data_IF_119881257528
#
_entry.id   IF_119881257528
#
_cell.length_a   1.000
_cell.length_b   1.000
_cell.length_c   1.000
_cell.angle_alpha   90.00
_cell.angle_beta   90.00
_cell.angle_gamma   90.00
#
_symmetry.space_group_name_H-M   'P 1'
#
loop_
_entity.id
_entity.type
_entity.pdbx_description
1 polymer ?
#
# COMPACT_ATOMS: atom_id res chain seq x y z
N UNK A 1 37.14 28.57 -15.80
CA UNK A 1 35.70 28.32 -15.28
C UNK A 1 35.29 27.13 -15.80
N UNK A 2 35.05 25.74 -15.33
CA UNK A 2 34.53 24.88 -16.06
C UNK A 2 33.71 24.30 -14.93
N UNK A 3 32.30 23.78 -15.49
CA UNK A 3 31.06 23.74 -14.71
C UNK A 3 31.33 22.49 -14.70
N UNK A 4 31.58 22.12 -13.19
CA UNK A 4 31.36 20.70 -13.03
C UNK A 4 29.57 20.68 -12.70
N UNK A 5 28.88 20.42 -13.31
CA UNK A 5 27.41 19.51 -13.51
C UNK A 5 27.71 18.38 -13.05
N UNK A 6 28.21 17.51 -12.11
CA UNK A 6 28.18 16.86 -11.51
C UNK A 6 26.57 16.27 -11.96
N UNK A 7 26.53 14.90 -12.46
CA UNK A 7 25.01 14.45 -13.04
C UNK A 7 24.46 13.78 -11.58
N UNK A 8 23.59 13.79 -10.76
CA UNK A 8 22.88 13.36 -10.04
C UNK A 8 22.32 11.97 -10.74
N UNK A 9 22.98 10.69 -10.03
CA UNK A 9 23.20 9.57 -11.22
C UNK A 9 21.22 9.52 -10.92
N UNK A 10 20.20 9.20 -12.35
CA UNK A 10 19.08 9.06 -12.19
C UNK A 10 18.30 8.14 -11.41
N UNK A 11 18.17 8.15 -10.48
CA UNK A 11 17.38 6.95 -10.10
C UNK A 11 16.80 6.02 -11.35
N UNK A 12 16.72 5.26 -11.67
CA UNK A 12 15.61 4.64 -12.72
C UNK A 12 14.35 3.81 -12.17
N UNK A 13 13.52 3.78 -12.06
CA UNK A 13 12.14 2.93 -11.81
C UNK A 13 12.01 1.55 -12.95
N UNK A 14 11.91 0.83 -11.77
CA UNK A 14 11.49 -0.34 -12.69
C UNK A 14 10.05 -0.89 -12.03
N UNK A 15 9.47 -1.92 -12.93
CA UNK A 15 8.63 -2.67 -12.48
C UNK A 15 8.76 -4.35 -12.25
N UNK A 16 8.26 -5.25 -11.37
CA UNK A 16 8.75 -6.52 -10.87
C UNK A 16 7.32 -6.70 -11.16
N UNK A 17 6.93 -8.33 -11.68
CA UNK A 17 5.86 -9.03 -11.25
C UNK A 17 6.24 -9.90 -10.53
N UNK A 18 5.48 -10.62 -9.95
CA UNK A 18 5.50 -12.00 -8.72
C UNK A 18 4.46 -12.71 -9.59
N UNK A 19 5.24 -13.94 -10.13
CA UNK A 19 4.23 -14.48 -11.11
C UNK A 19 4.17 -15.43 -10.30
N UNK A 20 3.79 -16.13 -9.21
CA UNK A 20 4.09 -16.97 -8.50
C UNK A 20 2.75 -17.17 -7.89
N UNK A 21 1.90 -16.63 -8.94
CA UNK A 21 0.36 -16.43 -8.44
C UNK A 21 -0.52 -16.22 -9.60
N UNK A 22 -1.56 -16.48 -9.85
CA UNK A 22 -3.02 -16.64 -10.73
C UNK A 22 -3.48 -15.18 -10.44
N UNK A 23 -2.64 -14.26 -9.80
CA UNK A 23 -3.68 -13.24 -9.32
C UNK A 23 -2.45 -11.97 -9.18
N UNK A 24 -1.47 -11.66 -10.22
CA UNK A 24 0.12 -11.34 -10.52
C UNK A 24 0.38 -10.26 -9.48
N UNK A 25 1.27 -10.11 -8.32
CA UNK A 25 1.49 -8.40 -7.82
C UNK A 25 2.42 -7.74 -8.32
N UNK A 26 2.03 -6.77 -8.47
CA UNK A 26 3.41 -5.91 -9.09
C UNK A 26 3.83 -4.90 -8.00
N UNK A 27 5.60 -4.77 -8.40
CA UNK A 27 5.89 -3.90 -7.27
C UNK A 27 6.89 -2.92 -7.95
N UNK A 28 6.58 -1.73 -7.63
CA UNK A 28 7.23 -0.33 -8.45
C UNK A 28 8.86 -0.60 -7.45
N UNK A 29 9.85 -0.83 -7.93
CA UNK A 29 10.91 -0.52 -7.04
C UNK A 29 12.55 0.40 -7.62
N UNK A 30 12.94 1.11 -7.24
CA UNK A 30 13.93 2.06 -7.76
C UNK A 30 15.25 1.02 -7.75
N UNK A 31 15.95 1.44 -8.73
CA UNK A 31 17.59 0.99 -8.81
C UNK A 31 18.18 2.24 -8.96
N UNK A 32 19.70 2.39 -7.92
CA UNK A 32 20.17 3.79 -7.80
C UNK A 32 21.49 3.03 -9.29
N UNK A 33 21.72 3.99 -9.32
CA UNK A 33 22.60 4.14 -11.08
C UNK A 33 23.89 4.14 -10.51
N UNK A 34 24.44 3.50 -9.29
CA UNK A 34 25.67 3.41 -9.52
C UNK A 34 26.05 1.94 -8.89
N UNK A 35 25.62 1.34 -9.12
CA UNK A 35 25.43 -0.07 -9.43
C UNK A 35 25.30 -0.80 -10.32
N UNK A 36 26.26 -0.53 -11.19
CA UNK A 36 26.77 -1.33 -11.93
C UNK A 36 27.91 -2.43 -11.43
N UNK A 37 27.81 -3.87 -12.26
CA UNK A 37 28.64 -4.66 -12.11
C UNK A 37 28.60 -5.66 -10.93
N UNK A 38 27.63 -5.90 -9.63
CA UNK A 38 27.53 -6.70 -8.56
C UNK A 38 26.02 -7.38 -8.60
N UNK A 39 26.22 -8.44 -8.72
CA UNK A 39 24.97 -9.56 -8.78
C UNK A 39 23.74 -9.09 -7.78
N UNK A 40 24.02 -8.37 -6.72
CA UNK A 40 23.03 -8.50 -5.74
C UNK A 40 22.69 -6.57 -5.59
N UNK A 41 22.19 -6.09 -6.81
CA UNK A 41 21.59 -4.82 -6.90
C UNK A 41 20.39 -4.89 -5.70
N UNK A 42 20.97 -3.91 -4.63
CA UNK A 42 19.76 -3.98 -4.06
C UNK A 42 18.32 -2.75 -4.35
N UNK A 43 17.37 -3.56 -4.36
CA UNK A 43 16.55 -2.55 -4.81
C UNK A 43 15.57 -2.06 -3.83
N UNK A 44 15.42 -0.64 -4.05
CA UNK A 44 14.11 -0.23 -3.02
C UNK A 44 12.80 -0.10 -3.13
N UNK A 45 12.25 -0.55 -2.23
CA UNK A 45 10.67 0.00 -2.74
C UNK A 45 9.81 1.01 -2.72
N UNK A 46 9.26 1.84 -4.27
CA UNK A 46 8.72 3.36 -3.99
C UNK A 46 7.86 3.63 -2.85
N UNK A 47 7.94 4.51 -1.83
CA UNK A 47 7.00 4.54 -1.21
C UNK A 47 6.81 6.10 -1.15
N UNK A 48 5.28 6.26 -1.36
CA UNK A 48 4.39 7.48 -1.67
C UNK A 48 3.93 8.06 -0.60
N UNK A 49 4.17 9.08 -0.16
CA UNK A 49 3.43 9.99 0.92
C UNK A 49 2.36 10.63 0.78
N UNK A 50 1.41 10.80 1.22
CA UNK A 50 0.10 11.90 1.43
C UNK A 50 -0.42 12.05 2.55
N UNK A 51 -0.80 13.17 2.40
CA UNK A 51 -1.62 14.15 3.50
C UNK A 51 -2.76 14.77 3.22
N UNK A 52 -3.40 14.44 4.21
CA UNK A 52 -5.50 14.74 3.53
C UNK A 52 -6.10 14.59 5.11
N UNK A 53 -7.16 14.27 4.35
CA UNK A 53 -8.49 14.19 5.91
C UNK A 53 -8.92 13.00 5.51
N UNK A 54 -8.86 12.18 6.63
CA UNK A 54 -9.80 10.91 6.29
C UNK A 54 -11.15 11.26 6.49
N UNK A 55 -12.11 10.95 5.24
CA UNK A 55 -13.37 11.21 4.98
C UNK A 55 -14.47 9.57 5.15
N UNK A 56 -14.12 8.54 5.04
CA UNK A 56 -14.63 7.14 5.75
C UNK A 56 -12.94 6.29 5.66
N UNK A 57 -13.13 5.50 6.66
CA UNK A 57 -12.69 4.42 7.17
C UNK A 57 -13.18 3.45 7.47
N UNK A 58 -12.51 2.37 7.60
CA UNK A 58 -13.00 0.82 7.56
C UNK A 58 -11.35 -0.13 8.27
N UNK A 59 -11.45 0.28 9.50
CA UNK A 59 -10.20 -0.24 10.35
C UNK A 59 -10.52 -0.87 11.51
N UNK A 60 -9.33 -1.66 11.83
CA UNK A 60 -9.60 -2.43 13.22
C UNK A 60 -9.49 -1.19 14.14
N UNK A 61 -10.69 -2.03 15.17
CA UNK A 61 -10.66 -3.47 15.54
C UNK A 61 -12.19 -4.26 14.88
N UNK A 62 -11.85 -4.92 14.38
CA UNK A 62 -13.25 -5.40 13.48
C UNK A 62 -14.03 -6.55 14.44
N UNK A 63 -14.80 -5.45 14.94
CA UNK A 63 -15.73 -5.80 16.02
C UNK A 63 -17.25 -6.64 15.70
N UNK A 64 -17.34 -5.88 14.23
CA UNK A 64 -18.51 -6.54 13.47
C UNK A 64 -18.58 -7.88 12.92
N UNK A 65 -19.93 -8.60 13.11
CA UNK A 65 -19.93 -9.89 12.47
C UNK A 65 -19.97 -9.70 11.26
N UNK A 66 -19.11 -10.67 10.24
CA UNK A 66 -18.91 -10.91 8.60
C UNK A 66 -19.65 -11.75 8.58
N UNK A 67 -20.61 -11.25 7.43
CA UNK A 67 -21.53 -12.43 6.73
C UNK A 67 -20.84 -13.66 6.24
N UNK A 68 -21.17 -14.99 6.75
CA UNK A 68 -20.55 -15.74 6.29
C UNK A 68 -20.24 -16.70 5.10
N UNK A 69 -20.77 -15.90 3.85
CA UNK A 69 -20.91 -16.07 2.41
C UNK A 69 -19.71 -14.97 2.13
N UNK A 70 -18.89 -14.03 3.15
CA UNK A 70 -18.16 -13.48 2.26
C UNK A 70 -16.81 -13.70 2.57
N UNK A 71 -15.73 -14.01 1.46
CA UNK A 71 -14.76 -14.41 1.20
C UNK A 71 -13.50 -13.76 2.07
N UNK A 72 -12.75 -14.67 2.43
CA UNK A 72 -11.18 -13.90 3.13
C UNK A 72 -10.64 -13.43 2.08
N UNK A 73 -10.75 -13.30 1.30
CA UNK A 73 -9.80 -12.67 -0.33
C UNK A 73 -10.36 -11.04 -0.08
N UNK A 74 -11.76 -10.97 0.19
CA UNK A 74 -12.48 -9.34 -0.20
C UNK A 74 -12.28 -8.80 1.24
N UNK A 75 -12.01 -9.42 2.15
CA UNK A 75 -11.63 -8.40 3.72
C UNK A 75 -10.39 -7.86 3.60
N UNK A 76 -10.79 -6.34 3.75
CA UNK A 76 -9.62 -5.63 3.70
C UNK A 76 -9.81 -4.63 4.53
N UNK A 77 -9.20 -3.73 4.95
CA UNK A 77 -8.69 -2.39 6.12
C UNK A 77 -8.92 -1.47 4.73
N UNK A 78 -9.59 -0.47 5.23
CA UNK A 78 -9.24 0.46 3.90
C UNK A 78 -9.52 2.10 4.33
N UNK A 79 -9.00 3.25 4.06
CA UNK A 79 -9.26 4.19 4.35
C UNK A 79 -9.57 5.26 2.78
N UNK A 80 -10.08 6.38 3.22
CA UNK A 80 -10.61 7.37 1.84
C UNK A 80 -10.12 8.50 2.48
N UNK A 81 -9.33 9.03 1.92
CA UNK A 81 -8.61 10.44 2.01
C UNK A 81 -8.75 11.29 0.70
N UNK A 82 -9.33 12.53 1.70
CA UNK A 82 -9.27 14.05 0.62
C UNK A 82 -8.60 14.90 1.27
N UNK A 83 -7.65 16.09 -0.14
CA UNK A 83 -7.45 17.11 0.38
C UNK A 83 -8.10 18.28 0.70
N UNK A 84 -9.05 18.33 0.27
CA UNK A 84 -10.03 19.67 0.56
C UNK A 84 -9.48 20.51 -0.45
N UNK A 85 -9.02 20.02 -2.20
CA UNK A 85 -8.62 20.85 -2.99
C UNK A 85 -7.12 21.69 -2.22
N UNK A 86 -6.24 20.85 -0.75
CA UNK A 86 -5.12 21.05 -0.94
C UNK A 86 -4.47 21.33 -2.22
N UNK A 87 -3.01 22.15 -2.57
CA UNK A 87 -2.46 22.23 -3.57
C UNK A 87 -1.37 21.23 -3.45
N UNK A 88 -0.94 20.77 -2.21
CA UNK A 88 -0.11 19.68 -1.65
C UNK A 88 -0.51 18.49 -2.14
N UNK A 89 -1.83 17.93 -1.85
CA UNK A 89 -2.60 16.90 -2.24
C UNK A 89 -2.81 16.64 -3.86
N UNK A 90 -3.22 17.74 -4.29
CA UNK A 90 -3.65 18.21 -5.89
C UNK A 90 -2.06 17.24 -6.45
N UNK A 91 -0.95 17.94 -5.63
CA UNK A 91 0.44 17.30 -6.28
C UNK A 91 0.82 15.63 -6.05
N UNK A 92 0.14 15.55 -4.41
CA UNK A 92 0.02 13.99 -4.14
C UNK A 92 -0.87 13.31 -5.87
N UNK A 93 -1.94 13.53 -6.03
CA UNK A 93 -2.94 13.43 -7.02
C UNK A 93 -2.22 13.17 -8.59
N UNK A 94 -1.12 14.35 -8.89
CA UNK A 94 -0.55 14.13 -10.13
C UNK A 94 0.21 13.14 -10.21
N UNK A 95 1.16 12.95 -8.79
CA UNK A 95 2.14 11.90 -9.16
C UNK A 95 1.29 10.72 -8.75
N UNK A 96 0.09 10.59 -8.15
CA UNK A 96 -0.02 9.20 -8.55
C UNK A 96 -0.38 8.91 -9.93
N UNK A 97 -1.00 9.73 -10.74
CA UNK A 97 -1.76 9.46 -11.94
C UNK A 97 -0.35 9.17 -13.05
N UNK A 98 0.65 9.79 -12.24
CA UNK A 98 2.26 9.22 -12.71
C UNK A 98 2.24 7.85 -12.60
N UNK A 99 2.49 7.76 -11.56
CA UNK A 99 2.61 6.03 -11.23
C UNK A 99 1.63 5.21 -12.11
N UNK A 100 -0.06 5.48 -12.25
CA UNK A 100 -1.34 4.88 -12.85
C UNK A 100 -0.57 4.89 -14.21
N UNK A 101 0.39 5.58 -14.95
CA UNK A 101 0.34 5.96 -16.67
C UNK A 101 1.83 4.85 -16.51
N UNK A 102 2.65 5.38 -15.74
CA UNK A 102 3.74 4.18 -15.76
C UNK A 102 3.46 2.72 -15.85
N UNK A 103 2.11 2.32 -14.59
CA UNK A 103 1.98 0.93 -14.45
C UNK A 103 1.40 0.62 -15.64
N UNK A 104 0.12 1.23 -16.47
CA UNK A 104 -0.49 1.32 -17.66
C UNK A 104 0.13 0.94 -18.63
N UNK A 105 1.65 1.60 -19.00
CA UNK A 105 2.54 1.83 -19.78
C UNK A 105 3.23 0.06 -20.07
N UNK A 106 3.68 -0.31 -18.58
CA UNK A 106 4.31 -1.46 -18.33
C UNK A 106 3.78 -2.99 -18.02
N UNK A 107 2.50 -2.74 -17.55
CA UNK A 107 1.84 -3.84 -17.59
C UNK A 107 0.38 -3.87 -18.16
N UNK A 108 0.76 -5.06 -18.78
CA UNK A 108 -0.33 -5.32 -20.63
C UNK A 108 -1.51 -6.34 -19.34
N UNK A 109 -2.29 -5.74 -18.32
CA UNK A 109 -3.68 -5.97 -18.21
C UNK A 109 -4.40 -4.50 -18.48
N UNK A 110 -5.78 -4.91 -18.69
CA UNK A 110 -6.89 -4.28 -18.52
C UNK A 110 -7.68 -4.23 -17.63
N UNK A 111 -7.00 -4.47 -16.10
CA UNK A 111 -7.35 -4.77 -14.90
C UNK A 111 -7.43 -3.56 -14.10
N UNK A 112 -6.73 -2.37 -14.57
CA UNK A 112 -6.66 -1.35 -13.46
C UNK A 112 -7.90 -0.29 -13.54
N UNK A 113 -8.47 -0.19 -12.12
CA UNK A 113 -9.37 0.58 -11.87
C UNK A 113 -8.64 1.93 -11.62
N UNK A 114 -9.67 3.10 -12.12
CA UNK A 114 -9.48 4.28 -12.22
C UNK A 114 -8.84 4.65 -10.16
N UNK A 115 -7.93 5.20 -10.58
CA UNK A 115 -7.05 5.45 -9.02
C UNK A 115 -7.84 6.99 -9.02
N UNK A 116 -8.84 7.07 -7.73
CA UNK A 116 -9.63 8.09 -7.13
C UNK A 116 -11.09 8.51 -7.38
N UNK A 117 -11.99 8.73 -6.93
CA UNK A 117 -13.33 9.26 -6.54
C UNK A 117 -13.55 10.64 -6.62
N UNK A 118 -14.88 11.07 -6.56
CA UNK A 118 -15.25 12.48 -6.18
C UNK A 118 -16.17 11.61 -4.98
N UNK A 119 -16.04 12.46 -3.86
CA UNK A 119 -17.30 12.15 -2.63
C UNK A 119 -17.41 13.63 -2.25
N UNK A 120 -18.67 14.13 -1.83
CA UNK A 120 -19.14 15.38 -1.59
C UNK A 120 -18.35 16.59 -2.52
N UNK A 121 -18.44 16.48 -4.04
CA UNK A 121 -17.45 17.32 -4.39
C UNK A 121 -15.49 17.37 -4.27
N UNK A 122 -15.52 16.89 -3.72
CA UNK A 122 -13.93 16.98 -3.39
C UNK A 122 -13.43 15.40 -4.11
N UNK A 123 -12.27 15.27 -4.62
CA UNK A 123 -11.29 14.16 -4.87
C UNK A 123 -10.74 13.34 -3.76
N UNK A 124 -10.72 12.24 -3.89
CA UNK A 124 -10.99 11.66 -3.10
C UNK A 124 -9.87 10.15 -3.52
N UNK A 125 -9.24 9.80 -2.51
CA UNK A 125 -7.96 8.45 -2.82
C UNK A 125 -8.54 7.98 -1.96
N UNK A 126 -9.09 6.05 -2.49
CA UNK A 126 -9.37 5.11 -1.49
C UNK A 126 -7.79 4.33 -1.47
N UNK A 127 -7.37 3.85 -0.04
CA UNK A 127 -6.08 2.90 -0.28
C UNK A 127 -6.69 1.95 0.49
N UNK A 128 -6.21 0.56 0.21
CA UNK A 128 -6.63 -0.38 1.06
C UNK A 128 -5.75 -1.45 1.33
N UNK A 129 -5.80 -2.46 2.37
CA UNK A 129 -4.48 -3.70 2.66
C UNK A 129 -5.49 -4.47 3.13
N UNK A 130 -5.42 -6.42 2.24
CA UNK A 130 -6.38 -6.75 2.50
C UNK A 130 -5.48 -8.02 4.19
N UNK A 131 -6.84 -7.85 4.81
CA UNK A 131 -5.97 -8.79 5.93
C UNK A 131 -5.47 -10.58 5.53
N UNK A 132 -5.91 -10.92 4.60
CA UNK A 132 -5.23 -12.30 4.17
C UNK A 132 -5.06 -12.36 3.14
N UNK A 133 -4.20 -13.12 2.74
CA UNK A 133 -3.30 -13.41 1.22
C UNK A 133 -3.57 -15.14 1.44
N UNK A 134 -3.97 -15.42 0.37
CA UNK A 134 -4.02 -16.98 -0.04
C UNK A 134 -2.82 -17.99 -0.06
N UNK A 135 -2.83 -18.75 1.08
CA UNK A 135 -1.88 -19.83 1.63
C UNK A 135 -0.79 -20.26 -0.23
N UNK A 136 -1.47 -20.89 -0.78
CA UNK A 136 -0.60 -20.90 -2.40
C UNK A 136 0.17 -19.78 -2.70
N UNK A 137 -0.28 -18.25 -2.40
CA UNK A 137 0.47 -17.25 -2.69
C UNK A 137 1.90 -16.95 -1.75
N UNK A 138 1.54 -17.42 -0.84
CA UNK A 138 2.50 -16.97 0.79
C UNK A 138 3.19 -18.18 0.80
N UNK A 139 3.93 -18.61 -0.14
CA UNK A 139 4.63 -19.95 -0.19
C UNK A 139 5.83 -19.51 0.08
N UNK A 140 6.97 -19.51 1.62
CA UNK A 140 8.18 -18.95 1.67
C UNK A 140 8.04 -17.54 2.51
N UNK A 141 7.00 -17.05 3.06
CA UNK A 141 6.56 -15.98 3.51
C UNK A 141 6.41 -16.93 4.94
N UNK A 142 6.54 -15.75 6.03
CA UNK A 142 6.67 -15.83 7.67
C UNK A 142 5.12 -15.82 7.82
N UNK A 143 4.38 -16.43 8.61
CA UNK A 143 2.93 -16.43 8.67
C UNK A 143 2.74 -15.65 10.25
N UNK A 144 2.08 -14.98 10.19
CA UNK A 144 1.83 -13.63 11.69
C UNK A 144 0.34 -14.30 12.14
N UNK A 145 -0.25 -14.24 13.30
CA UNK A 145 -1.00 -14.05 14.05
C UNK A 145 -1.74 -12.71 13.87
N UNK A 146 -3.24 -12.67 13.78
CA UNK A 146 -3.93 -11.85 14.27
C UNK A 146 -3.47 -11.19 15.37
N UNK A 147 -3.62 -9.57 15.76
CA UNK A 147 -3.54 -9.31 17.63
C UNK A 147 -4.42 -9.07 17.80
N UNK A 148 -5.14 -9.40 18.83
CA UNK A 148 -6.67 -8.97 19.90
C UNK A 148 -7.14 -7.36 19.22
N UNK A 149 -6.05 -6.54 19.38
CA UNK A 149 -6.03 -5.31 18.73
C UNK A 149 -6.65 -5.21 17.59
N UNK A 150 -6.87 -5.82 16.78
CA UNK A 150 -6.92 -6.20 15.16
C UNK A 150 -8.58 -6.76 15.10
N UNK A 151 -8.26 -8.19 16.09
CA UNK A 151 -9.64 -8.91 16.10
C UNK A 151 -9.98 -9.37 17.46
N UNK A 152 -10.54 -7.95 18.60
CA UNK A 152 -10.70 -8.54 19.79
C UNK A 152 -12.02 -9.78 19.48
N UNK A 153 -12.56 -10.41 18.47
CA UNK A 153 -13.64 -11.15 19.01
C UNK A 153 -13.23 -12.29 18.21
N UNK A 154 -12.43 -12.44 17.84
CA UNK A 154 -12.02 -13.56 16.80
C UNK A 154 -12.76 -13.63 15.42
N UNK A 155 -13.42 -12.93 14.91
CA UNK A 155 -14.50 -12.89 13.93
C UNK A 155 -13.50 -12.96 12.28
N UNK A 156 -12.16 -12.38 12.48
CA UNK A 156 -11.28 -12.64 11.08
C UNK A 156 -10.64 -14.22 11.35
N UNK A 157 -10.45 -13.72 12.80
CA UNK A 157 -9.87 -15.79 12.41
C UNK A 157 -10.68 -16.51 12.29
N UNK A 158 -11.78 -16.58 12.95
CA UNK A 158 -13.34 -17.20 12.41
C UNK A 158 -13.39 -17.47 10.58
N UNK A 159 -13.40 -16.37 10.46
CA UNK A 159 -13.25 -16.30 8.75
C UNK A 159 -12.14 -16.92 8.05
N UNK A 160 -11.09 -16.79 8.47
CA UNK A 160 -9.64 -17.03 7.60
C UNK A 160 -9.69 -18.31 7.22
N UNK A 161 -10.28 -19.32 7.99
CA UNK A 161 -10.31 -20.75 7.33
C UNK A 161 -8.59 -21.61 6.81
N UNK A 162 -8.51 -22.49 6.48
CA UNK A 162 -7.51 -23.34 6.32
C UNK A 162 -7.02 -22.41 4.50
N UNK A 163 -7.26 -21.97 4.27
CA UNK A 163 -7.30 -21.40 2.55
C UNK A 163 -6.58 -20.17 2.65
N UNK A 164 -5.93 -19.29 4.01
CA UNK A 164 -5.33 -18.19 4.13
C UNK A 164 -4.90 -17.64 4.76
N UNK A 165 -3.82 -16.69 5.19
CA UNK A 165 -2.83 -16.95 6.26
C UNK A 165 -2.50 -14.96 5.88
N UNK A 166 -2.31 -14.46 7.02
CA UNK A 166 -1.77 -13.35 7.40
C UNK A 166 -0.27 -13.14 7.73
N UNK A 167 0.55 -12.15 6.77
CA UNK A 167 1.53 -12.14 6.38
C UNK A 167 2.30 -10.77 6.93
N UNK A 168 3.51 -10.22 7.10
CA UNK A 168 4.10 -9.01 7.40
C UNK A 168 3.39 -8.24 6.14
N UNK A 169 2.97 -7.91 5.08
CA UNK A 169 2.82 -7.80 3.86
C UNK A 169 0.74 -7.25 4.16
N UNK A 170 0.35 -7.98 5.28
CA UNK A 170 -1.11 -7.69 5.34
C UNK A 170 -1.10 -6.62 6.58
N UNK A 171 -0.06 -6.78 7.56
CA UNK A 171 0.38 -5.66 8.35
C UNK A 171 -0.02 -4.33 8.41
N UNK A 172 -0.99 -3.82 8.48
CA UNK A 172 -0.68 -1.73 8.74
C UNK A 172 -0.56 -1.28 9.86
N UNK A 173 0.28 -0.48 9.92
CA UNK A 173 1.08 0.24 11.12
C UNK A 173 0.40 1.34 11.44
N UNK A 174 -0.17 1.58 12.50
CA UNK A 174 -1.16 3.05 12.80
C UNK A 174 0.50 3.94 14.16
N UNK A 175 -0.08 5.02 13.48
CA UNK A 175 1.01 6.14 14.41
C UNK A 175 0.49 7.09 14.30
N UNK A 176 0.64 7.49 16.01
CA UNK A 176 -0.33 8.48 16.48
C UNK A 176 0.85 9.94 16.79
N UNK A 177 0.96 11.00 16.30
CA UNK A 177 1.74 11.44 16.80
C UNK A 177 1.18 12.40 18.09
N UNK A 178 1.76 12.55 19.13
CA UNK A 178 1.32 13.15 20.32
C UNK A 178 2.59 14.21 20.74
N UNK A 179 1.95 14.85 21.44
CA UNK A 179 2.74 16.52 22.71
C UNK A 179 2.98 15.96 23.97
N UNK A 180 3.73 16.40 24.09
CA UNK A 180 4.84 15.47 25.36
C UNK A 180 4.22 16.65 26.55
N UNK A 181 4.14 16.59 27.43
CA UNK A 181 3.63 17.38 28.39
C UNK A 181 4.67 18.85 28.66
N UNK A 182 5.86 19.04 27.76
CA UNK A 182 6.84 19.86 27.29
C UNK A 182 7.01 19.95 26.19
N UNK A 183 5.97 19.88 26.13
CA UNK A 183 5.88 20.63 24.44
C UNK A 183 6.46 20.11 23.43
N UNK A 184 6.73 18.69 23.50
CA UNK A 184 7.90 18.23 22.14
C UNK A 184 7.05 17.26 21.47
N UNK A 185 7.04 17.30 20.30
CA UNK A 185 6.52 16.09 19.33
C UNK A 185 7.06 14.57 19.50
N UNK A 186 6.35 13.60 19.71
CA UNK A 186 6.72 12.25 19.66
C UNK A 186 5.59 11.61 18.90
#
# INVERSE_FOLDING_TARGET
MTNLSQGIPENTMDVTCNKNTNNPTWRITTRKAEDTETEDTETEEVVFTVHGIIVESDLPPVTRPIARSTSPRHVQQRISITGLDTQSFAGAMQGLASIENFLRLNIRDNAFNEIGTIINGYQVIEISNRYFTGKRFASGVDKEKLSPEIDPNGVLAELQGDGFVYTSENKVEYYQRTISAAGEYQ
#
